data_IF_530201457806
#
_entry.id   IF_530201457806
#
_cell.length_a   1.000
_cell.length_b   1.000
_cell.length_c   1.000
_cell.angle_alpha   90.00
_cell.angle_beta   90.00
_cell.angle_gamma   90.00
#
_symmetry.space_group_name_H-M   'P 1'
#
loop_
_entity.id
_entity.type
_entity.pdbx_description
1 polymer ?
#
# COMPACT_ATOMS: atom_id res chain seq x y z
N UNK A 1 -45.74 49.11 -35.35
CA UNK A 1 -46.70 48.54 -36.32
C UNK A 1 -45.84 47.85 -37.59
N UNK A 2 -46.44 46.78 -38.40
CA UNK A 2 -45.35 46.13 -39.21
C UNK A 2 -44.69 46.18 -39.55
N UNK A 3 -43.80 44.51 -39.37
CA UNK A 3 -44.48 43.43 -40.19
C UNK A 3 -43.02 43.35 -41.88
N UNK A 4 -42.37 42.58 -41.48
CA UNK A 4 -41.89 41.68 -42.90
C UNK A 4 -40.86 40.25 -42.22
N UNK A 5 -41.40 39.62 -42.23
CA UNK A 5 -40.79 38.11 -43.07
C UNK A 5 -40.52 37.73 -44.23
N UNK A 6 -39.29 37.25 -44.23
CA UNK A 6 -39.08 36.77 -45.22
C UNK A 6 -37.88 35.56 -45.29
N UNK A 7 -38.96 34.19 -45.02
CA UNK A 7 -38.08 33.37 -45.16
C UNK A 7 -37.23 32.81 -46.57
N UNK A 8 -36.14 32.22 -46.89
CA UNK A 8 -35.77 31.07 -47.73
C UNK A 8 -34.02 30.77 -47.70
N UNK A 9 -34.20 28.94 -47.41
CA UNK A 9 -33.73 28.24 -48.20
C UNK A 9 -32.07 27.95 -47.47
N UNK A 10 -31.98 26.87 -46.53
CA UNK A 10 -30.88 25.94 -46.49
C UNK A 10 -29.32 25.84 -48.17
N UNK A 11 -28.28 25.89 -47.45
CA UNK A 11 -27.25 25.06 -47.87
C UNK A 11 -26.58 24.40 -47.03
N UNK A 12 -26.69 23.18 -47.00
CA UNK A 12 -26.07 22.01 -46.31
C UNK A 12 -24.31 21.56 -46.59
N UNK A 13 -23.41 21.18 -45.56
CA UNK A 13 -22.42 20.57 -46.00
C UNK A 13 -21.30 21.62 -45.84
N UNK A 14 -20.32 21.51 -44.66
CA UNK A 14 -18.86 21.29 -44.85
C UNK A 14 -18.57 20.72 -43.56
N UNK A 15 -18.42 19.43 -42.86
CA UNK A 15 -17.89 18.49 -41.87
C UNK A 15 -16.50 18.67 -41.96
N UNK A 16 -15.81 20.07 -41.43
CA UNK A 16 -14.75 20.41 -40.55
C UNK A 16 -14.59 19.11 -39.26
N UNK A 17 -13.76 17.93 -39.62
CA UNK A 17 -13.15 17.16 -38.48
C UNK A 17 -11.94 17.86 -37.75
N UNK A 18 -12.47 18.64 -36.33
CA UNK A 18 -11.74 19.42 -35.69
C UNK A 18 -11.31 18.30 -35.02
N UNK A 19 -9.77 17.79 -35.12
CA UNK A 19 -9.22 16.62 -34.60
C UNK A 19 -8.64 17.50 -33.67
N UNK A 20 -9.66 17.59 -32.09
CA UNK A 20 -8.59 18.16 -30.75
C UNK A 20 -8.58 16.50 -29.80
N UNK A 21 -7.84 15.55 -30.14
CA UNK A 21 -7.28 14.72 -29.80
C UNK A 21 -6.79 15.09 -28.29
N UNK A 22 -7.81 15.02 -27.50
CA UNK A 22 -7.25 15.41 -26.10
C UNK A 22 -6.54 14.05 -25.41
N UNK A 23 -5.54 13.99 -26.01
CA UNK A 23 -4.55 12.67 -25.12
C UNK A 23 -4.54 13.07 -24.16
N UNK A 24 -5.16 12.81 -22.69
CA UNK A 24 -5.30 12.62 -21.67
C UNK A 24 -4.10 11.66 -21.74
N UNK A 25 -2.91 12.78 -21.08
CA UNK A 25 -2.07 11.77 -20.24
C UNK A 25 -1.96 10.20 -19.52
N UNK A 26 -1.62 9.60 -20.63
CA UNK A 26 -0.76 8.05 -19.78
C UNK A 26 -1.94 7.45 -18.53
N UNK A 27 -2.71 7.03 -18.82
CA UNK A 27 -3.32 5.77 -18.51
C UNK A 27 -2.40 4.75 -19.28
N UNK A 28 -1.06 4.44 -18.61
CA UNK A 28 -0.43 2.98 -18.58
C UNK A 28 -1.11 2.24 -17.53
N UNK A 29 -1.80 1.29 -18.03
CA UNK A 29 -2.92 0.00 -17.43
C UNK A 29 -2.03 -0.53 -16.06
N UNK A 30 -2.46 -0.15 -14.96
CA UNK A 30 -2.41 -0.60 -13.94
C UNK A 30 -2.78 -2.36 -13.89
N UNK A 31 -1.83 -2.84 -13.89
CA UNK A 31 -2.24 -4.59 -14.23
C UNK A 31 -2.43 -4.90 -13.19
N UNK A 32 -4.12 -4.75 -13.22
CA UNK A 32 -4.84 -4.66 -12.02
C UNK A 32 -4.84 -5.62 -10.45
N UNK A 33 -3.76 -6.49 -10.61
CA UNK A 33 -3.53 -7.47 -9.41
C UNK A 33 -2.35 -6.97 -8.59
N UNK A 34 -3.21 -7.06 -7.32
CA UNK A 34 -2.00 -7.17 -5.96
C UNK A 34 -1.03 -8.29 -6.16
N UNK A 35 -1.39 -9.12 -7.02
CA UNK A 35 -0.64 -10.62 -6.73
C UNK A 35 0.79 -10.46 -7.27
N UNK A 36 1.39 -9.85 -8.18
CA UNK A 36 2.59 -10.10 -8.88
C UNK A 36 3.57 -8.81 -7.74
N UNK A 37 2.72 -7.71 -7.61
CA UNK A 37 3.38 -6.63 -6.30
C UNK A 37 3.87 -7.69 -4.98
N UNK A 38 3.19 -8.34 -4.29
CA UNK A 38 3.19 -9.45 -3.17
C UNK A 38 4.06 -10.59 -3.55
N UNK A 39 4.10 -11.40 -4.76
CA UNK A 39 5.20 -12.30 -4.67
C UNK A 39 6.33 -11.54 -5.14
N UNK A 40 6.42 -10.06 -5.77
CA UNK A 40 8.31 -9.97 -6.40
C UNK A 40 8.52 -9.05 -4.75
N UNK A 41 7.72 -8.68 -3.79
CA UNK A 41 8.06 -8.12 -3.10
C UNK A 41 8.34 -9.18 -1.83
N UNK A 42 8.01 -10.12 -1.56
CA UNK A 42 8.25 -11.50 -0.40
C UNK A 42 9.24 -11.89 -1.39
N UNK A 43 9.52 -12.21 -2.55
CA UNK A 43 10.32 -13.08 -3.30
C UNK A 43 12.17 -13.11 -2.37
N UNK A 44 12.42 -14.07 -1.75
CA UNK A 44 13.18 -14.29 -0.96
C UNK A 44 13.69 -13.65 0.06
N UNK A 45 12.44 -13.00 0.67
CA UNK A 45 12.33 -12.78 1.94
C UNK A 45 11.96 -14.11 2.77
N UNK A 46 13.04 -14.50 3.38
CA UNK A 46 12.77 -15.76 4.31
C UNK A 46 12.59 -15.55 5.82
N UNK A 47 11.93 -15.71 6.75
CA UNK A 47 11.93 -15.14 8.00
C UNK A 47 11.23 -16.19 8.42
N UNK A 48 11.53 -16.64 10.09
CA UNK A 48 10.73 -17.34 10.68
C UNK A 48 9.71 -16.46 11.46
N UNK A 49 8.22 -16.48 11.22
CA UNK A 49 7.71 -15.81 12.15
C UNK A 49 6.13 -16.01 12.72
N UNK A 50 5.75 -15.43 13.72
CA UNK A 50 4.64 -16.02 14.34
C UNK A 50 3.42 -15.20 13.97
N UNK A 51 2.34 -16.53 13.14
CA UNK A 51 0.98 -15.78 12.77
C UNK A 51 -0.46 -14.76 13.93
N UNK A 52 -0.38 -13.92 13.32
CA UNK A 52 -1.45 -13.49 14.24
C UNK A 52 -2.53 -14.28 14.55
N UNK A 53 -2.50 -14.92 15.36
CA UNK A 53 -3.97 -15.73 15.68
C UNK A 53 -5.02 -15.54 15.46
N UNK A 54 -5.66 -14.05 15.61
CA UNK A 54 -6.69 -13.77 15.55
C UNK A 54 -6.69 -12.23 15.33
N UNK A 55 -7.94 -11.72 14.92
CA UNK A 55 -8.25 -10.34 14.61
C UNK A 55 -7.94 -9.65 16.27
N UNK A 56 -8.48 -10.52 17.36
CA UNK A 56 -8.53 -9.59 18.58
C UNK A 56 -6.85 -9.33 19.03
N UNK A 57 -6.39 -10.44 18.51
CA UNK A 57 -5.05 -10.64 18.76
C UNK A 57 -4.16 -9.05 18.26
N UNK A 58 -4.57 -9.16 16.80
CA UNK A 58 -3.93 -8.24 15.63
C UNK A 58 -3.96 -6.76 16.59
N UNK A 59 -5.76 -6.34 16.43
CA UNK A 59 -6.01 -5.04 18.05
C UNK A 59 -5.10 -5.10 19.08
N UNK A 60 -4.79 -6.08 19.66
CA UNK A 60 -4.26 -6.42 21.18
C UNK A 60 -2.58 -5.60 20.72
N UNK A 61 -2.02 -6.11 19.52
CA UNK A 61 -0.64 -5.67 19.48
C UNK A 61 -0.08 -4.39 18.54
N UNK A 62 -1.33 -4.13 17.64
CA UNK A 62 -0.69 -3.29 17.19
C UNK A 62 -0.76 -1.91 17.56
N UNK A 63 0.14 -0.83 17.27
CA UNK A 63 -0.26 0.36 17.24
C UNK A 63 -1.04 1.31 16.56
N UNK A 64 -1.23 0.85 15.03
CA UNK A 64 -2.31 1.14 14.48
C UNK A 64 -2.92 0.14 13.62
N UNK A 65 -4.25 -0.02 13.63
CA UNK A 65 -4.14 -0.45 11.73
C UNK A 65 -5.43 0.57 11.03
N UNK A 66 -5.42 0.18 9.50
CA UNK A 66 -5.55 0.95 8.80
C UNK A 66 -6.19 0.60 7.65
N UNK A 67 -7.43 1.02 6.95
CA UNK A 67 -7.79 0.54 5.51
C UNK A 67 -7.45 1.74 4.85
N UNK A 68 -7.18 1.37 3.50
CA UNK A 68 -6.81 2.67 2.60
C UNK A 68 -6.30 1.90 1.37
N UNK A 69 -5.55 2.92 0.20
CA UNK A 69 -5.00 2.54 -1.07
C UNK A 69 -3.52 2.81 -0.83
N UNK A 70 -2.84 1.81 -1.42
CA UNK A 70 -1.50 2.25 -1.71
C UNK A 70 -1.03 3.14 -2.81
N UNK A 71 -0.65 4.24 -2.86
CA UNK A 71 -0.59 5.29 -3.47
C UNK A 71 0.87 5.29 -4.37
N UNK A 72 1.69 4.87 -2.97
CA UNK A 72 3.02 4.98 -3.72
C UNK A 72 4.06 3.69 -3.00
N UNK A 73 5.20 3.56 -3.80
CA UNK A 73 5.94 2.52 -3.58
C UNK A 73 7.12 3.19 -3.65
N UNK A 74 7.82 3.06 -2.72
CA UNK A 74 9.67 4.42 -2.78
C UNK A 74 10.55 3.60 -2.36
N UNK A 75 11.66 4.18 -2.01
CA UNK A 75 13.39 3.80 -1.70
C UNK A 75 12.82 3.53 -0.03
N UNK A 76 12.81 2.45 0.36
CA UNK A 76 12.91 2.24 1.77
C UNK A 76 14.03 2.39 2.70
N UNK A 77 14.06 2.50 4.32
CA UNK A 77 14.55 2.97 5.03
C UNK A 77 16.40 2.60 4.84
N UNK A 78 17.27 2.67 4.64
CA UNK A 78 18.76 2.42 5.13
C UNK A 78 19.37 2.22 6.37
N UNK A 79 20.34 0.67 6.34
CA UNK A 79 20.71 0.35 7.86
C UNK A 79 22.15 0.85 7.59
N UNK A 80 22.72 0.99 8.18
CA UNK A 80 24.25 1.56 8.35
C UNK A 80 24.91 1.14 9.66
N UNK A 81 25.58 -0.11 9.30
CA UNK A 81 26.29 -0.40 10.82
C UNK A 81 27.82 -0.48 10.83
N UNK A 82 28.24 -0.39 11.79
CA UNK A 82 29.98 -0.02 11.82
C UNK A 82 30.56 -0.75 10.90
N UNK A 83 30.22 -2.06 10.98
CA UNK A 83 30.85 -2.55 9.62
C UNK A 83 30.86 -2.73 8.64
N UNK A 84 31.16 -2.30 7.32
CA UNK A 84 30.93 -1.74 5.85
C UNK A 84 30.24 -3.12 5.09
N UNK A 85 31.22 -4.41 5.31
CA UNK A 85 30.68 -5.52 5.05
C UNK A 85 28.88 -5.98 5.42
N UNK A 86 28.92 -5.85 6.84
CA UNK A 86 27.05 -6.17 7.15
C UNK A 86 26.19 -5.04 6.62
N UNK A 87 26.57 -3.78 6.36
CA UNK A 87 25.96 -2.51 5.78
C UNK A 87 25.78 -3.17 4.34
N UNK A 88 26.82 -3.70 3.47
CA UNK A 88 26.21 -4.16 2.20
C UNK A 88 25.43 -5.26 1.95
N UNK A 89 25.57 -5.70 3.19
CA UNK A 89 24.75 -6.98 2.73
C UNK A 89 22.94 -6.47 3.48
N UNK A 90 22.54 -5.39 4.32
CA UNK A 90 21.40 -5.22 5.01
C UNK A 90 21.17 -4.14 4.09
N UNK A 91 21.74 -2.92 3.90
CA UNK A 91 21.82 -2.33 2.60
C UNK A 91 20.59 -3.01 1.66
N UNK A 92 19.36 -1.84 1.24
CA UNK A 92 18.26 -1.74 0.31
C UNK A 92 17.64 -3.03 0.62
N UNK A 93 17.58 -3.67 2.19
CA UNK A 93 16.93 -4.30 2.77
C UNK A 93 15.05 -4.21 2.32
N UNK A 94 15.18 -3.00 2.30
CA UNK A 94 13.28 -2.37 2.62
C UNK A 94 12.99 -2.03 1.16
N UNK A 95 11.71 -1.49 0.88
CA UNK A 95 10.90 -0.32 0.41
C UNK A 95 9.99 0.36 1.01
N UNK A 96 9.75 1.57 1.00
CA UNK A 96 8.40 2.43 1.47
C UNK A 96 7.16 1.94 0.83
N UNK A 97 6.19 1.16 1.34
CA UNK A 97 5.02 1.18 1.14
C UNK A 97 4.27 2.45 1.86
N UNK A 98 3.33 3.43 0.74
CA UNK A 98 3.03 4.63 1.17
C UNK A 98 1.33 4.41 0.89
N UNK A 99 0.54 4.13 2.29
CA UNK A 99 -1.37 4.01 1.88
C UNK A 99 -1.83 5.29 2.21
N UNK A 100 -2.63 5.77 1.26
CA UNK A 100 -3.11 6.65 1.62
C UNK A 100 -4.60 6.55 2.54
N UNK A 101 -4.92 6.45 3.42
CA UNK A 101 -5.48 5.62 4.66
C UNK A 101 -6.92 6.81 4.26
N UNK A 102 -8.27 5.55 4.25
CA UNK A 102 -9.43 6.21 4.12
C UNK A 102 -10.20 5.63 5.45
N UNK A 103 -9.64 4.80 5.96
CA UNK A 103 -10.11 5.11 7.92
C UNK A 103 -9.33 4.38 8.45
N UNK A 104 -9.29 4.34 10.17
CA UNK A 104 -8.18 3.74 11.19
C UNK A 104 -9.03 3.13 11.63
N UNK A 105 -9.23 1.92 11.74
CA UNK A 105 -10.28 0.78 12.43
C UNK A 105 -9.73 0.61 13.98
N UNK A 106 -8.57 0.78 14.23
CA UNK A 106 -7.94 1.00 15.11
C UNK A 106 -6.56 1.82 15.68
N UNK A 107 -6.22 2.23 16.82
CA UNK A 107 -5.31 3.06 17.55
C UNK A 107 -5.65 4.61 17.04
N UNK A 108 -4.35 5.04 17.31
CA UNK A 108 -4.29 6.73 17.06
C UNK A 108 -4.59 7.41 15.93
N UNK A 109 -5.79 8.03 15.41
CA UNK A 109 -5.65 8.57 14.46
C UNK A 109 -4.86 10.08 13.86
N UNK A 110 -4.50 10.59 15.31
CA UNK A 110 -3.12 11.82 15.32
C UNK A 110 -2.02 11.26 14.50
N UNK A 111 -2.05 9.88 14.46
CA UNK A 111 -0.60 9.16 14.04
C UNK A 111 -0.65 9.17 12.30
N UNK A 112 -1.83 9.36 11.91
CA UNK A 112 -2.15 9.49 10.56
C UNK A 112 -1.48 11.01 9.65
N UNK A 113 -0.53 11.18 8.94
CA UNK A 113 0.13 12.38 8.64
C UNK A 113 -0.30 12.60 7.38
N UNK A 114 -0.51 13.96 6.60
CA UNK A 114 -1.12 14.24 5.83
C UNK A 114 -2.16 13.29 4.97
N UNK A 115 -3.19 12.26 5.67
CA UNK A 115 -3.81 11.59 5.36
C UNK A 115 -3.18 10.26 5.01
N UNK A 116 -1.85 10.22 5.20
CA UNK A 116 -1.24 8.82 4.64
C UNK A 116 -0.25 8.26 6.32
N UNK A 117 0.11 7.27 5.49
CA UNK A 117 0.79 6.31 6.62
C UNK A 117 2.35 5.67 5.89
N UNK A 118 3.20 5.67 6.18
CA UNK A 118 5.02 5.44 5.75
C UNK A 118 4.99 3.77 6.25
N UNK A 119 4.87 2.79 5.92
CA UNK A 119 5.22 1.32 6.02
C UNK A 119 6.51 0.58 5.22
N UNK A 120 7.32 0.75 6.07
CA UNK A 120 8.67 -0.13 5.95
C UNK A 120 8.34 -1.62 5.72
N UNK A 121 8.44 -1.91 4.40
CA UNK A 121 8.54 -3.84 3.86
C UNK A 121 9.60 -4.16 3.33
N UNK A 122 9.95 -5.16 4.02
CA UNK A 122 11.09 -5.72 4.24
C UNK A 122 10.97 -6.48 2.79
N UNK A 123 12.14 -6.55 1.82
CA UNK A 123 11.69 -7.12 0.61
C UNK A 123 13.42 -8.01 0.28
N UNK A 124 13.24 -8.66 -1.03
CA UNK A 124 14.61 -9.09 -1.71
C UNK A 124 15.79 -8.44 -1.92
N UNK A 125 17.31 -8.78 -1.69
CA UNK A 125 17.99 -7.82 -1.76
C UNK A 125 18.12 -7.14 -3.51
N UNK A 126 17.75 -8.38 -4.18
CA UNK A 126 17.73 -8.30 -5.63
C UNK A 126 16.29 -7.91 -6.04
N UNK A 127 15.72 -7.65 -5.79
CA UNK A 127 14.11 -6.81 -6.09
C UNK A 127 14.37 -5.08 -5.72
N UNK A 128 14.40 -4.17 -6.58
CA UNK A 128 14.56 -2.66 -6.46
C UNK A 128 13.03 -2.07 -5.84
N UNK A 129 12.70 -1.04 -5.26
CA UNK A 129 11.92 -0.12 -5.13
C UNK A 129 10.97 0.27 -6.51
N UNK A 130 11.74 0.63 -7.47
CA UNK A 130 11.52 1.05 -8.42
C UNK A 130 10.22 -0.27 -9.24
N UNK A 131 10.89 -1.54 -9.08
CA UNK A 131 10.24 -2.54 -9.75
C UNK A 131 8.83 -2.91 -9.23
N UNK A 132 9.11 -2.63 -8.10
CA UNK A 132 7.61 -2.69 -7.08
C UNK A 132 6.68 -1.36 -7.32
N UNK A 133 7.34 -0.29 -7.22
CA UNK A 133 6.12 0.86 -7.49
C UNK A 133 6.23 0.58 -9.68
N UNK A 134 6.58 -0.13 -10.67
CA UNK A 134 6.03 0.16 -11.76
C UNK A 134 4.65 -0.98 -11.34
N UNK A 135 4.96 -2.25 -10.26
CA UNK A 135 3.81 -3.41 -10.09
C UNK A 135 2.71 -2.68 -9.09
N UNK A 136 2.69 -1.26 -8.86
CA UNK A 136 1.80 -0.92 -7.85
C UNK A 136 0.34 -0.41 -8.35
N UNK A 137 -0.69 -1.80 -8.42
CA UNK A 137 -1.89 -1.59 -8.61
C UNK A 137 -2.68 -0.22 -8.36
N UNK A 138 -2.16 0.14 -7.40
CA UNK A 138 -3.31 1.11 -6.47
C UNK A 138 -4.31 0.10 -5.80
N UNK A 139 -4.09 -0.86 -5.02
CA UNK A 139 -4.61 -2.32 -4.11
C UNK A 139 -5.49 -1.07 -2.83
N UNK A 140 -6.61 -1.85 -3.02
CA UNK A 140 -6.96 -1.66 -1.42
C UNK A 140 -6.16 -2.54 -0.52
N UNK A 141 -6.03 -1.78 0.48
CA UNK A 141 -4.51 -2.10 1.50
C UNK A 141 -5.34 -2.07 2.83
N UNK A 142 -5.20 -3.35 3.25
CA UNK A 142 -5.50 -3.51 5.33
C UNK A 142 -4.26 -3.98 5.71
N UNK A 143 -3.55 -2.76 6.85
CA UNK A 143 -2.32 -3.30 7.29
C UNK A 143 -2.28 -2.94 8.91
N UNK A 144 -1.91 -4.03 9.78
CA UNK A 144 -1.80 -3.93 10.84
C UNK A 144 -0.42 -3.85 11.05
N UNK A 145 -0.34 -2.77 11.62
CA UNK A 145 1.03 -1.93 12.14
C UNK A 145 1.97 -1.67 12.96
N UNK A 146 2.87 -1.53 13.22
CA UNK A 146 4.01 -1.50 14.68
C UNK A 146 4.59 -0.74 14.50
N UNK A 147 4.90 0.68 15.21
CA UNK A 147 5.47 2.01 15.52
C UNK A 147 6.83 1.60 15.57
N UNK A 148 7.62 1.71 14.48
CA UNK A 148 9.11 1.18 14.66
C UNK A 148 9.87 2.83 14.35
N UNK A 149 9.38 3.76 14.94
CA UNK A 149 10.01 5.55 14.39
C UNK A 149 11.03 5.26 15.56
N UNK A 150 11.79 4.96 16.43
CA UNK A 150 12.38 4.61 17.25
C UNK A 150 13.00 3.49 17.42
N UNK A 151 12.95 2.50 16.63
CA UNK A 151 13.65 1.11 16.48
C UNK A 151 14.83 1.61 15.92
N UNK A 152 15.88 0.41 16.75
CA UNK A 152 17.24 0.46 15.97
C UNK A 152 17.86 -1.33 15.90
N UNK A 153 18.28 -1.08 14.50
CA UNK A 153 18.67 -2.77 14.74
C UNK A 153 19.97 -2.81 16.05
N UNK A 154 19.74 -4.38 16.10
CA UNK A 154 21.14 -4.48 16.99
C UNK A 154 22.18 -5.68 16.07
N UNK A 155 23.41 -5.11 16.26
CA UNK A 155 24.06 -4.26 17.08
C UNK A 155 23.47 -2.80 16.30
N UNK A 156 23.99 -1.93 17.15
CA UNK A 156 23.43 -0.55 17.37
C UNK A 156 23.98 0.12 15.88
N UNK A 157 22.75 0.39 15.02
CA UNK A 157 23.05 0.99 13.73
C UNK A 157 22.84 2.29 13.20
N UNK A 158 22.81 3.17 12.52
CA UNK A 158 22.10 3.76 11.97
C UNK A 158 20.96 3.79 11.04
N UNK A 159 19.80 4.04 11.30
CA UNK A 159 18.49 4.18 10.44
C UNK A 159 18.01 5.10 9.82
N UNK A 160 18.63 5.25 8.34
CA UNK A 160 18.45 6.74 7.20
C UNK A 160 17.11 6.56 6.73
N UNK A 161 16.09 7.72 7.36
CA UNK A 161 14.91 7.80 6.63
C UNK A 161 15.15 8.29 4.63
N UNK A 162 14.33 7.76 3.85
CA UNK A 162 14.56 8.21 2.66
C UNK A 162 13.48 9.58 2.60
N UNK A 163 14.16 10.50 1.56
CA UNK A 163 13.66 11.75 1.57
C UNK A 163 11.98 12.02 1.20
N UNK A 164 11.52 10.89 0.81
CA UNK A 164 9.87 11.10 0.74
C UNK A 164 9.40 10.62 2.05
N UNK A 165 9.61 10.31 3.26
CA UNK A 165 9.17 9.87 4.42
C UNK A 165 9.28 11.29 5.11
N UNK A 166 8.19 12.17 5.60
CA UNK A 166 8.29 13.13 6.69
C UNK A 166 9.38 12.54 7.87
N UNK A 167 10.05 14.13 8.11
CA UNK A 167 11.49 13.50 9.57
C UNK A 167 10.36 12.92 10.33
N UNK A 168 9.22 13.88 10.90
CA UNK A 168 8.54 13.66 12.29
C UNK A 168 7.81 12.89 12.25
N UNK A 169 7.27 12.55 11.39
CA UNK A 169 6.04 11.90 10.83
C UNK A 169 6.42 9.92 11.57
N UNK A 170 5.56 9.43 11.80
CA UNK A 170 5.12 7.95 12.26
C UNK A 170 6.06 7.00 11.17
N UNK A 171 7.06 6.02 11.17
CA UNK A 171 7.17 4.92 10.45
C UNK A 171 6.65 3.72 10.78
N UNK A 172 5.99 3.13 9.89
CA UNK A 172 5.73 1.33 10.50
C UNK A 172 6.05 0.41 10.00
N UNK A 173 6.16 -0.51 10.63
CA UNK A 173 6.21 -2.20 9.98
C UNK A 173 4.80 -2.57 10.06
N UNK A 174 4.60 -3.11 9.10
CA UNK A 174 3.47 -4.05 9.23
C UNK A 174 3.95 -5.72 10.17
N UNK A 175 3.20 -6.06 10.45
CA UNK A 175 3.32 -7.59 10.64
C UNK A 175 3.15 -8.35 9.53
N UNK A 176 4.28 -9.46 9.59
CA UNK A 176 4.60 -10.47 8.52
C UNK A 176 3.16 -10.53 8.03
N UNK A 177 2.21 -11.15 8.31
CA UNK A 177 0.93 -11.49 8.53
C UNK A 177 -0.22 -10.37 8.28
N UNK A 178 0.39 -9.32 8.14
CA UNK A 178 -0.10 -7.89 8.89
C UNK A 178 -0.57 -6.85 7.29
N UNK A 179 0.13 -6.63 6.50
CA UNK A 179 -0.20 -6.26 4.90
C UNK A 179 -0.93 -7.26 4.57
N UNK A 180 -2.26 -7.00 4.25
CA UNK A 180 -3.06 -7.61 2.98
C UNK A 180 -3.47 -6.54 2.01
N UNK A 181 -3.49 -6.92 0.42
CA UNK A 181 -3.50 -6.27 -0.88
C UNK A 181 -4.44 -6.92 -1.39
N UNK A 182 -5.43 -5.76 -2.51
CA UNK A 182 -6.51 -6.42 -3.19
C UNK A 182 -6.56 -5.52 -4.30
N UNK A 183 -5.95 -6.05 -5.13
CA UNK A 183 -6.00 -4.99 -6.50
C UNK A 183 -8.15 -5.24 -7.85
N UNK A 184 -8.37 -4.52 -8.28
CA UNK A 184 -9.67 -4.52 -8.52
C UNK A 184 -9.64 -5.79 -9.83
N UNK A 185 -8.64 -6.70 -9.91
CA UNK A 185 -8.90 -7.95 -10.92
C UNK A 185 -8.38 -9.07 -9.83
N UNK A 186 -8.26 -8.94 -8.44
CA UNK A 186 -8.04 -10.28 -7.78
C UNK A 186 -9.30 -10.85 -7.27
N UNK A 187 -9.68 -12.10 -7.21
CA UNK A 187 -10.58 -12.47 -6.64
C UNK A 187 -10.11 -12.72 -4.91
N UNK A 188 -9.36 -12.89 -4.81
CA UNK A 188 -9.43 -12.93 -3.31
C UNK A 188 -8.06 -11.68 -2.80
N UNK A 189 -7.61 -10.95 -1.40
CA UNK A 189 -6.72 -10.58 -1.20
C UNK A 189 -5.07 -11.30 -0.92
N UNK A 190 -3.76 -10.71 -1.17
CA UNK A 190 -2.37 -11.26 -1.17
C UNK A 190 -1.63 -10.29 -0.32
N UNK A 191 -1.08 -11.34 0.62
CA UNK A 191 -0.01 -10.75 1.42
C UNK A 191 1.43 -11.27 0.86
N UNK A 192 2.09 -9.93 1.51
CA UNK A 192 3.55 -10.42 1.26
C UNK A 192 4.46 -11.58 1.81
N UNK A 193 5.15 -12.12 1.07
CA UNK A 193 5.59 -13.03 1.63
C UNK A 193 4.45 -14.22 2.93
N UNK A 194 3.36 -13.97 2.40
CA UNK A 194 2.42 -14.52 3.14
C UNK A 194 1.15 -15.29 2.26
N UNK A 195 0.51 -16.53 2.50
CA UNK A 195 -0.42 -17.48 1.48
C UNK A 195 -1.98 -16.59 2.41
N UNK A 196 -2.63 -16.57 1.65
CA UNK A 196 -4.46 -16.75 2.51
C UNK A 196 -4.46 -17.80 3.53
N UNK A 197 -4.11 -19.16 3.05
CA UNK A 197 -4.35 -20.15 3.43
C UNK A 197 -3.98 -20.60 5.03
N UNK A 198 -1.97 -19.45 5.75
CA UNK A 198 -1.91 -19.18 6.48
C UNK A 198 -2.82 -18.30 7.65
N UNK A 199 -3.68 -17.61 7.61
CA UNK A 199 -4.64 -17.29 8.30
C UNK A 199 -5.82 -18.27 8.77
N UNK A 200 -5.67 -18.17 10.21
CA UNK A 200 -5.83 -19.26 11.15
C UNK A 200 -7.54 -19.19 11.13
N UNK A 201 -8.26 -20.28 11.29
CA UNK A 201 -9.84 -20.41 11.27
C UNK A 201 -10.69 -19.03 12.22
N UNK A 202 -9.66 -18.69 13.31
CA UNK A 202 -10.39 -17.68 14.24
C UNK A 202 -10.34 -16.09 13.34
N UNK A 203 -10.30 -15.85 12.12
CA UNK A 203 -9.87 -14.70 10.98
C UNK A 203 -11.09 -15.43 10.43
N UNK A 204 -12.07 -16.65 10.25
CA UNK A 204 -13.25 -16.43 10.10
C UNK A 204 -13.38 -16.79 8.54
N UNK A 205 -11.98 -17.06 7.66
CA UNK A 205 -11.80 -17.82 6.53
C UNK A 205 -12.23 -16.18 5.38
N UNK A 206 -12.01 -14.84 5.93
CA UNK A 206 -11.81 -13.80 5.31
C UNK A 206 -10.90 -13.93 3.73
N UNK A 207 -11.60 -13.77 2.92
CA UNK A 207 -10.81 -13.31 1.39
C UNK A 207 -10.65 -11.82 0.89
N UNK A 208 -11.13 -11.39 1.15
CA UNK A 208 -11.90 -9.71 0.55
C UNK A 208 -10.90 -8.55 1.59
N UNK A 209 -10.21 -8.15 1.13
CA UNK A 209 -9.78 -6.75 2.08
C UNK A 209 -11.00 -6.07 2.70
N UNK A 210 -12.16 -5.54 2.44
CA UNK A 210 -13.28 -5.46 3.04
C UNK A 210 -13.79 -6.22 3.95
N UNK A 211 -13.79 -7.62 3.93
CA UNK A 211 -13.95 -8.31 4.94
C UNK A 211 -13.30 -8.13 6.18
N UNK A 212 -11.97 -8.25 5.65
CA UNK A 212 -10.52 -8.61 7.01
C UNK A 212 -10.62 -6.99 7.43
N UNK A 213 -11.22 -5.75 6.77
CA UNK A 213 -11.45 -4.68 7.70
C UNK A 213 -12.56 -4.38 8.64
N UNK A 214 -13.71 -5.34 7.94
CA UNK A 214 -15.09 -5.28 9.14
C UNK A 214 -14.56 -6.20 10.55
N UNK A 215 -14.17 -7.85 9.85
CA UNK A 215 -13.55 -8.39 10.61
C UNK A 215 -12.88 -7.63 11.82
N UNK A 216 -11.75 -6.87 11.66
CA UNK A 216 -10.79 -6.49 12.34
C UNK A 216 -11.62 -5.09 13.18
N UNK A 217 -12.69 -4.11 12.89
CA UNK A 217 -13.51 -3.35 13.08
C UNK A 217 -14.04 -4.08 14.47
N UNK A 218 -15.07 -4.75 13.90
CA UNK A 218 -15.87 -5.37 15.16
C UNK A 218 -14.59 -5.85 15.94
N UNK A 219 -13.35 -6.83 16.30
CA UNK A 219 -12.90 -6.83 17.29
C UNK A 219 -12.76 -5.65 18.10
N UNK A 220 -12.01 -4.62 17.56
CA UNK A 220 -11.84 -2.95 18.09
C UNK A 220 -12.96 -2.68 19.15
N UNK A 221 -13.68 -3.32 18.14
CA UNK A 221 -15.31 -2.36 19.07
C UNK A 221 -15.22 -3.38 20.67
N UNK A 222 -15.09 -4.75 20.64
CA UNK A 222 -14.83 -5.40 21.99
C UNK A 222 -13.92 -5.69 22.72
N UNK A 223 -12.96 -4.72 22.54
CA UNK A 223 -11.80 -4.75 23.38
C UNK A 223 -12.06 -3.21 24.71
#
# INVERSE_FOLDING_TARGET
MNKAVNLVVAAALAALATGCASANANEKASTGSARELAEVAGRGVDGDYSPLASPKEAVGEADLIVQGTLVEVGAGIQVSYPDAAQTKQESDGYATFVIAVDKVLDGDASRVVDGKVYVAVRKGVATTPEQLSALNPRASVVAVLDDITTWRPVPEATVVRPAGIPAAGPLYYAYHDGLWLQGTQDDQMYGIDVEHEELTPAWGGVREVEDLATTLEKAAATG
#
